data_IF_258544052612
#
_entry.id   IF_258544052612
#
_cell.length_a   1.000
_cell.length_b   1.000
_cell.length_c   1.000
_cell.angle_alpha   90.00
_cell.angle_beta   90.00
_cell.angle_gamma   90.00
#
_symmetry.space_group_name_H-M   'P 1'
#
loop_
_entity.id
_entity.type
_entity.pdbx_description
1 polymer ?
#
# COMPACT_ATOMS: atom_id res chain seq x y z
N UNK A 1 -3.02 12.89 -10.06
CA UNK A 1 -4.19 13.02 -10.39
C UNK A 1 -4.93 12.64 -10.87
N UNK A 2 -6.10 11.86 -10.40
CA UNK A 2 -7.24 11.20 -11.43
C UNK A 2 -8.69 11.80 -11.77
N UNK A 3 -8.48 11.59 -12.78
CA UNK A 3 -9.78 12.42 -13.39
C UNK A 3 -11.25 11.54 -13.84
N UNK A 4 -12.23 11.47 -13.21
CA UNK A 4 -13.17 10.32 -13.64
C UNK A 4 -14.29 11.65 -14.98
N UNK A 5 -14.81 10.24 -15.41
CA UNK A 5 -15.87 11.37 -16.38
C UNK A 5 -17.05 10.77 -15.52
N UNK A 6 -17.93 11.99 -15.24
CA UNK A 6 -19.28 11.72 -14.73
C UNK A 6 -20.14 11.82 -15.24
N UNK A 7 -20.14 12.31 -16.80
CA UNK A 7 -21.03 12.35 -18.21
C UNK A 7 -21.65 10.40 -18.34
N UNK A 8 -20.54 10.15 -18.09
CA UNK A 8 -20.41 8.67 -18.79
C UNK A 8 -20.72 7.62 -17.56
N UNK A 9 -21.76 6.44 -17.77
CA UNK A 9 -20.94 5.14 -16.98
C UNK A 9 -21.04 4.05 -17.49
N UNK A 10 -20.47 3.47 -17.23
CA UNK A 10 -20.24 1.61 -17.99
C UNK A 10 -19.48 1.07 -16.67
N UNK A 11 -20.68 0.35 -17.32
CA UNK A 11 -20.92 -1.17 -16.10
C UNK A 11 -20.85 -0.52 -14.32
N UNK A 12 -21.86 0.56 -14.23
CA UNK A 12 -22.12 1.06 -13.24
C UNK A 12 -21.14 1.98 -12.10
N UNK A 13 -19.67 1.91 -12.84
CA UNK A 13 -18.69 3.17 -12.47
C UNK A 13 -18.27 4.17 -13.75
N UNK A 14 -18.05 5.20 -13.17
CA UNK A 14 -17.65 6.27 -14.03
C UNK A 14 -16.13 6.19 -14.31
N UNK A 15 -15.29 6.11 -15.77
CA UNK A 15 -14.66 5.79 -16.11
C UNK A 15 -13.44 6.80 -16.01
N UNK A 16 -12.45 6.20 -15.83
CA UNK A 16 -11.17 7.02 -15.65
C UNK A 16 -10.92 7.33 -17.50
N UNK A 17 -10.91 8.93 -17.25
CA UNK A 17 -10.30 9.56 -18.56
C UNK A 17 -8.86 10.36 -18.23
N UNK A 18 -8.61 10.16 -17.12
CA UNK A 18 -6.46 10.54 -17.23
C UNK A 18 -6.66 10.24 -16.00
N UNK A 19 -5.23 9.75 -16.13
CA UNK A 19 -4.15 9.72 -14.76
C UNK A 19 -3.11 11.04 -15.11
N UNK A 20 -2.85 11.78 -14.35
CA UNK A 20 -1.73 13.20 -14.52
C UNK A 20 -1.14 12.68 -13.27
N UNK A 21 0.21 12.85 -13.73
CA UNK A 21 1.08 12.52 -12.59
C UNK A 21 2.07 14.25 -12.19
N UNK A 22 1.11 14.73 -11.20
CA UNK A 22 2.35 15.95 -10.82
C UNK A 22 3.23 15.79 -9.56
N UNK A 23 4.21 15.88 -10.36
CA UNK A 23 6.29 15.50 -9.54
C UNK A 23 6.79 16.00 -10.68
N UNK A 24 8.00 15.16 -9.89
CA UNK A 24 9.45 15.45 -10.89
C UNK A 24 9.37 13.60 -11.54
N UNK A 25 10.53 13.92 -12.36
CA UNK A 25 10.96 12.66 -12.83
C UNK A 25 11.11 11.54 -12.08
N UNK A 26 10.35 10.41 -12.69
CA UNK A 26 10.65 9.02 -11.66
C UNK A 26 11.20 8.24 -12.15
N UNK A 27 11.78 8.61 -13.77
CA UNK A 27 12.89 7.81 -14.45
C UNK A 27 13.82 6.88 -13.39
N UNK A 28 14.24 5.48 -13.26
CA UNK A 28 14.67 4.76 -12.65
C UNK A 28 14.93 5.36 -11.05
N UNK A 29 13.85 5.95 -10.53
CA UNK A 29 13.69 5.88 -8.99
C UNK A 29 12.40 4.56 -8.58
N UNK A 30 12.66 4.20 -6.93
CA UNK A 30 12.08 3.69 -6.49
C UNK A 30 10.58 4.29 -6.10
N UNK A 31 9.36 4.26 -6.59
CA UNK A 31 8.32 4.47 -5.95
C UNK A 31 7.48 4.25 -4.70
N UNK A 32 6.89 4.85 -4.07
CA UNK A 32 5.98 3.65 -3.36
C UNK A 32 4.45 4.65 -3.15
N UNK A 33 3.50 3.89 -3.24
CA UNK A 33 2.14 4.09 -3.69
C UNK A 33 1.38 4.16 -2.17
N UNK A 34 0.76 4.89 -1.54
CA UNK A 34 0.61 4.66 -0.20
C UNK A 34 -0.97 5.75 -0.07
N UNK A 35 -1.85 4.51 0.42
CA UNK A 35 -3.69 4.31 0.19
C UNK A 35 -3.74 4.12 1.45
N UNK A 36 -5.20 4.46 1.79
CA UNK A 36 -5.91 3.88 3.23
C UNK A 36 -6.28 2.14 3.27
N UNK A 37 -6.74 2.27 1.87
CA UNK A 37 -7.02 0.78 1.25
C UNK A 37 -6.95 0.12 0.37
N UNK A 38 -7.00 -1.24 0.12
CA UNK A 38 -7.09 -1.94 -1.01
C UNK A 38 -8.78 -2.80 -1.29
N UNK A 39 -9.50 -1.99 -2.07
CA UNK A 39 -10.53 -2.62 -1.87
C UNK A 39 -10.59 -3.79 -3.02
N UNK A 40 -10.75 -3.38 -4.56
CA UNK A 40 -10.77 -4.50 -5.52
C UNK A 40 -9.48 -4.55 -6.23
N UNK A 41 -8.58 -3.56 -5.54
CA UNK A 41 -6.83 -3.00 -5.76
C UNK A 41 -6.79 -2.28 -7.34
N UNK A 42 -8.17 -2.05 -8.43
CA UNK A 42 -7.70 -1.94 -10.05
C UNK A 42 -7.14 -0.74 -9.84
N UNK A 43 -7.74 0.14 -8.87
CA UNK A 43 -6.59 1.56 -8.88
C UNK A 43 -5.33 1.97 -8.90
N UNK A 44 -5.31 0.78 -7.79
CA UNK A 44 -3.48 0.61 -7.34
C UNK A 44 -2.72 -0.19 -8.50
N UNK A 45 -3.32 -1.04 -9.32
CA UNK A 45 -2.77 -1.78 -10.50
C UNK A 45 -2.43 -1.10 -12.01
N UNK A 46 -3.67 -0.32 -11.81
CA UNK A 46 -3.51 1.07 -12.90
C UNK A 46 -2.61 2.01 -12.73
N UNK A 47 -2.30 2.46 -11.64
CA UNK A 47 -1.42 3.58 -11.29
C UNK A 47 -0.11 2.91 -11.23
N UNK A 48 0.33 1.43 -10.60
CA UNK A 48 1.71 0.71 -10.77
C UNK A 48 2.37 0.51 -12.22
N UNK A 49 0.97 0.21 -13.06
CA UNK A 49 1.50 -0.04 -14.68
C UNK A 49 1.51 1.39 -14.96
N UNK A 50 0.97 2.53 -14.90
CA UNK A 50 1.34 3.81 -15.30
C UNK A 50 2.82 4.27 -14.71
N UNK A 51 2.98 3.52 -13.33
CA UNK A 51 4.85 4.42 -13.40
C UNK A 51 5.91 3.31 -13.95
N UNK A 52 5.58 1.86 -13.95
CA UNK A 52 6.22 1.34 -14.97
C UNK A 52 6.01 1.98 -16.45
N UNK A 53 5.46 2.66 -16.82
CA UNK A 53 5.08 2.96 -18.29
C UNK A 53 5.95 4.11 -18.16
N UNK A 54 6.25 4.58 -17.09
CA UNK A 54 7.14 6.30 -16.69
C UNK A 54 8.68 5.76 -16.80
N UNK A 55 9.12 4.58 -16.23
CA UNK A 55 10.45 3.98 -16.03
C UNK A 55 10.85 3.73 -14.83
N UNK A 56 9.56 3.98 -14.13
CA UNK A 56 10.26 3.73 -12.52
C UNK A 56 10.89 2.21 -12.34
N UNK A 57 12.36 2.54 -11.16
CA UNK A 57 12.89 1.23 -11.60
C UNK A 57 12.30 0.42 -10.39
N UNK A 58 11.43 0.69 -9.47
CA UNK A 58 11.16 -0.54 -8.47
C UNK A 58 8.96 0.41 -8.35
N UNK A 59 8.47 -0.37 -7.84
CA UNK A 59 7.18 0.14 -7.43
C UNK A 59 6.85 -0.87 -6.08
N UNK A 60 6.16 0.33 -5.09
CA UNK A 60 5.95 -0.42 -3.87
C UNK A 60 4.35 -0.02 -3.62
N UNK A 61 3.30 -1.10 -3.08
CA UNK A 61 2.22 -0.44 -2.79
C UNK A 61 2.07 -0.46 -1.11
N UNK A 62 2.01 0.22 -0.79
CA UNK A 62 1.85 0.36 1.06
C UNK A 62 0.09 0.74 1.56
N UNK A 63 -0.67 -0.24 1.78
CA UNK A 63 -1.79 0.27 2.74
C UNK A 63 -2.34 -0.01 4.08
N UNK A 64 -3.03 0.55 4.55
CA UNK A 64 -3.57 0.42 6.11
C UNK A 64 -4.58 -1.03 5.78
N UNK A 65 -5.36 -1.02 5.25
CA UNK A 65 -6.50 -2.41 4.78
C UNK A 65 -6.33 -2.95 3.48
N UNK A 66 -6.04 -4.52 3.42
CA UNK A 66 -5.86 -4.90 2.06
C UNK A 66 -7.16 -5.98 2.00
N UNK A 67 -8.67 -5.14 1.65
CA UNK A 67 -9.61 -5.96 1.49
C UNK A 67 -9.30 -7.05 0.32
N UNK A 68 -8.78 -6.84 -0.80
CA UNK A 68 -9.03 -8.08 -2.48
C UNK A 68 -10.12 -8.36 -2.28
N UNK A 69 -11.13 -7.77 -2.15
CA UNK A 69 -12.95 -8.02 -2.49
C UNK A 69 -12.80 -9.01 -4.02
N UNK A 70 -11.78 -8.48 -4.81
CA UNK A 70 -12.03 -8.89 -6.24
C UNK A 70 -11.20 -10.40 -6.19
N UNK A 71 -10.67 -10.59 -5.10
CA UNK A 71 -9.95 -11.70 -4.80
C UNK A 71 -8.20 -11.41 -5.13
N UNK A 72 -7.14 -12.39 -5.47
CA UNK A 72 -5.66 -12.07 -5.76
C UNK A 72 -5.26 -12.14 -7.11
N UNK A 73 -6.60 -12.76 -8.18
CA UNK A 73 -5.92 -12.99 -9.49
C UNK A 73 -5.37 -11.58 -10.57
N UNK A 74 -6.25 -10.61 -9.89
CA UNK A 74 -5.88 -9.73 -10.70
C UNK A 74 -4.14 -8.68 -10.27
N UNK A 75 -3.94 -8.80 -8.98
CA UNK A 75 -2.89 -8.60 -8.82
C UNK A 75 -1.20 -10.04 -9.16
N UNK A 76 -2.01 -11.32 -9.12
CA UNK A 76 -1.03 -12.45 -9.50
C UNK A 76 -0.57 -11.86 -11.04
N UNK A 77 -1.35 -11.50 -11.77
CA UNK A 77 -1.39 -11.03 -13.40
C UNK A 77 -0.45 -10.05 -13.90
N UNK A 78 -0.75 -9.10 -13.21
CA UNK A 78 -0.05 -7.84 -12.60
C UNK A 78 1.65 -7.83 -12.02
N UNK A 79 1.46 -8.50 -11.20
CA UNK A 79 3.27 -9.49 -10.75
C UNK A 79 3.88 -9.98 -11.67
N UNK A 80 2.99 -10.57 -12.63
CA UNK A 80 3.66 -11.42 -13.34
C UNK A 80 4.80 -10.42 -14.80
N UNK A 81 3.40 -9.47 -14.56
CA UNK A 81 3.92 -8.29 -15.71
C UNK A 81 4.79 -7.53 -15.31
N UNK A 82 5.22 -7.40 -14.01
CA UNK A 82 6.41 -6.53 -13.57
C UNK A 82 6.10 -5.14 -13.09
N UNK A 83 4.30 -5.02 -12.80
CA UNK A 83 4.01 -3.59 -12.53
C UNK A 83 4.36 -3.57 -11.35
N UNK A 84 4.43 -3.95 -10.51
CA UNK A 84 4.71 -3.43 -9.05
C UNK A 84 5.97 -4.82 -8.49
N UNK A 85 6.76 -4.25 -7.34
CA UNK A 85 7.51 -5.39 -6.99
C UNK A 85 7.06 -5.76 -5.29
N UNK A 86 6.22 -5.46 -4.83
CA UNK A 86 5.63 -5.22 -3.76
C UNK A 86 4.20 -4.90 -2.87
N UNK A 87 2.97 -5.48 -2.43
CA UNK A 87 2.33 -4.97 -1.42
C UNK A 87 2.39 -5.33 0.12
N UNK A 88 2.70 -4.15 0.48
CA UNK A 88 2.48 -4.37 1.67
C UNK A 88 1.40 -3.85 2.91
N UNK A 89 0.46 -4.30 3.30
CA UNK A 89 -0.70 -4.32 4.13
C UNK A 89 -0.55 -4.18 5.58
N UNK A 90 -1.20 -4.42 6.34
CA UNK A 90 -1.14 -4.25 7.53
C UNK A 90 -2.14 -5.47 7.71
N UNK A 91 -2.34 -6.55 9.41
CA UNK A 91 -2.86 -7.53 9.41
C UNK A 91 -4.31 -6.38 10.81
N UNK A 92 -4.94 -5.48 10.26
CA UNK A 92 -5.55 -4.98 11.09
C UNK A 92 -7.56 -5.31 10.62
N UNK A 93 -6.95 -5.85 9.40
CA UNK A 93 -8.04 -6.53 8.71
C UNK A 93 -8.01 -7.77 8.23
N UNK A 94 -9.19 -8.80 7.82
CA UNK A 94 -8.80 -10.26 7.46
C UNK A 94 -8.20 -10.00 6.46
N UNK A 95 -7.37 -11.18 6.37
CA UNK A 95 -6.07 -11.50 4.79
C UNK A 95 -6.90 -12.39 4.85
N UNK A 96 -7.03 -13.00 3.07
CA UNK A 96 -6.97 -14.53 2.98
C UNK A 96 -5.97 -15.14 2.75
N UNK A 97 -6.20 -16.36 3.28
CA UNK A 97 -5.20 -17.06 3.94
C UNK A 97 -3.79 -17.30 2.68
N UNK A 98 -4.73 -17.66 1.40
CA UNK A 98 -3.68 -17.63 0.14
C UNK A 98 -2.83 -16.41 -0.28
N UNK A 99 -3.40 -15.66 0.36
CA UNK A 99 -2.07 -13.71 0.45
C UNK A 99 -0.77 -14.31 0.54
N UNK A 100 -0.75 -15.15 2.28
CA UNK A 100 0.63 -14.98 2.70
C UNK A 100 1.14 -16.14 1.83
N UNK A 101 0.94 -17.02 0.83
CA UNK A 101 1.79 -17.41 -0.05
C UNK A 101 2.76 -16.59 -1.23
N UNK A 102 2.10 -15.73 -1.38
CA UNK A 102 2.21 -14.74 -2.62
C UNK A 102 3.72 -14.38 -2.54
N UNK A 103 4.53 -14.58 -3.44
CA UNK A 103 5.83 -13.99 -3.07
C UNK A 103 6.42 -12.12 -3.24
N UNK A 104 4.76 -11.56 -4.11
CA UNK A 104 4.77 -9.70 -3.69
C UNK A 104 4.27 -9.51 -2.75
N UNK A 105 4.15 -10.61 -1.24
CA UNK A 105 3.18 -9.94 -0.43
C UNK A 105 3.89 -9.71 0.66
N UNK A 106 3.64 -9.05 1.73
CA UNK A 106 4.44 -8.24 2.97
C UNK A 106 3.56 -8.12 4.02
N UNK A 107 3.46 -8.72 5.16
CA UNK A 107 2.53 -8.62 6.17
C UNK A 107 3.44 -7.33 7.17
N UNK A 108 2.41 -6.00 7.57
CA UNK A 108 2.92 -5.34 8.48
C UNK A 108 1.77 -6.24 9.81
N UNK A 109 2.87 -6.85 10.75
CA UNK A 109 2.20 -7.20 11.99
C UNK A 109 2.02 -6.00 13.33
N UNK A 110 0.91 -5.40 13.23
CA UNK A 110 -0.06 -4.34 14.11
C UNK A 110 -0.19 -5.26 15.42
N UNK A 111 -0.15 -6.42 15.75
CA UNK A 111 -0.44 -7.16 16.91
C UNK A 111 0.18 -6.32 18.42
N UNK A 112 1.41 -5.92 17.91
CA UNK A 112 2.32 -5.78 19.36
C UNK A 112 2.13 -4.18 19.67
N UNK A 113 1.90 -3.75 18.28
CA UNK A 113 1.41 -1.93 18.53
C UNK A 113 0.11 -1.84 19.48
N UNK A 114 -0.58 -2.83 18.50
CA UNK A 114 -2.13 -2.89 19.08
C UNK A 114 -2.53 -3.31 20.43
N UNK A 115 -1.62 -4.19 21.11
CA UNK A 115 -1.89 -4.59 22.15
C UNK A 115 -1.09 -3.47 23.50
N UNK A 116 0.13 -2.88 22.89
CA UNK A 116 0.49 -1.92 23.51
C UNK A 116 -0.93 -0.25 23.53
N UNK A 117 -1.49 -0.30 22.58
CA UNK A 117 -2.19 0.69 22.91
C UNK A 117 -3.73 0.19 23.97
N UNK A 118 -4.07 -1.23 23.71
CA UNK A 118 -4.68 -1.63 24.80
C UNK A 118 -4.36 -1.36 26.01
N UNK A 119 -2.88 -1.92 26.60
CA UNK A 119 -2.05 -1.86 27.90
C UNK A 119 -2.18 -0.31 28.13
N UNK A 120 -2.04 0.39 27.39
CA UNK A 120 -1.93 2.16 27.88
C UNK A 120 -3.07 2.50 28.47
N UNK A 121 -4.36 2.08 27.26
CA UNK A 121 -5.82 2.81 27.86
C UNK A 121 -6.32 1.67 29.22
N UNK A 122 -5.89 0.55 29.53
CA UNK A 122 -6.23 -0.11 30.22
C UNK A 122 -5.81 0.79 31.75
N UNK A 123 -4.71 1.02 31.65
CA UNK A 123 -4.08 1.60 32.92
C UNK A 123 -4.22 3.54 32.96
N UNK A 124 -4.82 3.93 31.94
CA UNK A 124 -5.05 5.25 31.93
C UNK A 124 -3.83 6.20 31.75
N UNK A 125 -2.64 4.97 30.70
CA UNK A 125 -1.22 6.36 30.45
C UNK A 125 -1.50 6.95 29.33
N UNK A 126 -1.06 7.72 29.10
CA UNK A 126 -1.12 8.59 27.62
C UNK A 126 -0.44 7.80 26.68
N UNK A 127 -1.25 7.89 25.53
CA UNK A 127 -1.28 7.39 24.18
C UNK A 127 0.20 8.04 23.52
N UNK A 128 0.73 9.18 23.73
CA UNK A 128 1.29 10.16 23.01
C UNK A 128 3.06 9.47 22.39
N UNK A 129 3.40 8.30 23.51
CA UNK A 129 4.32 7.73 23.82
C UNK A 129 4.69 6.55 22.58
N UNK A 130 3.59 6.02 22.37
CA UNK A 130 3.00 4.98 21.71
C UNK A 130 3.01 5.76 20.56
N UNK A 131 2.41 6.46 20.03
CA UNK A 131 2.02 7.53 19.00
C UNK A 131 3.80 7.95 18.16
N UNK A 132 4.32 8.37 19.30
CA UNK A 132 6.06 8.81 18.94
C UNK A 132 6.92 7.61 17.61
N UNK A 133 6.23 7.67 16.29
CA UNK A 133 6.59 6.82 15.52
C UNK A 133 8.11 7.70 14.74
N UNK A 134 7.78 8.61 14.86
CA UNK A 134 9.36 9.69 14.30
C UNK A 134 10.50 9.27 14.72
N UNK A 135 10.74 9.26 16.32
CA UNK A 135 12.27 8.38 16.80
C UNK A 135 12.12 7.43 16.12
N UNK A 136 11.18 5.87 16.51
CA UNK A 136 11.25 4.89 16.03
C UNK A 136 12.23 4.57 14.89
N UNK A 137 11.24 5.52 13.88
CA UNK A 137 11.78 5.12 12.60
C UNK A 137 13.34 5.67 12.26
N UNK A 138 13.81 6.41 13.31
CA UNK A 138 14.60 7.12 13.42
C UNK A 138 15.82 6.40 13.67
N UNK A 139 15.25 5.30 14.80
CA UNK A 139 15.93 4.25 15.12
C UNK A 139 16.36 3.39 14.38
N UNK A 140 15.19 2.65 13.12
CA UNK A 140 15.53 1.94 12.70
C UNK A 140 16.77 1.85 11.26
N UNK A 141 16.55 3.32 10.94
CA UNK A 141 17.00 3.59 9.91
C UNK A 141 18.94 3.79 10.04
N UNK A 142 18.57 4.42 11.27
CA UNK A 142 20.25 4.36 12.07
C UNK A 142 21.09 2.75 12.14
N UNK A 143 19.41 2.30 12.26
CA UNK A 143 20.73 0.50 12.45
C UNK A 143 20.48 0.07 10.99
N UNK A 144 19.88 0.46 10.30
CA UNK A 144 20.00 -0.17 8.46
C UNK A 144 21.06 0.84 8.20
N UNK A 145 21.01 1.33 8.26
CA UNK A 145 22.48 2.22 7.56
C UNK A 145 23.70 2.08 8.56
N UNK A 146 24.29 0.71 9.33
CA UNK A 146 25.05 0.54 9.56
C UNK A 146 25.97 -0.97 9.39
N UNK A 147 24.70 -1.21 8.36
CA UNK A 147 25.01 -2.60 7.45
C UNK A 147 25.93 -2.15 6.66
#
# INVERSE_FOLDING_TARGET
>A
YKRRDYSTVVNGKNPIVAHEFLGDNIEGKDVIIIDDMISSGESMLDTSRQLKEMHARRVFICCTFGLFTNGLKAFDEAYEKGYFDKVITTNLTYLPPEISTKPYFVEADMSKFTASIIDFMNHDVSLSNAMATTEKMHAVLEEYNKI
#
